data_IF_507342053665
#
_entry.id   IF_507342053665
#
_cell.length_a   1.000
_cell.length_b   1.000
_cell.length_c   1.000
_cell.angle_alpha   90.00
_cell.angle_beta   90.00
_cell.angle_gamma   90.00
#
_symmetry.space_group_name_H-M   'P 1'
#
loop_
_entity.id
_entity.type
_entity.pdbx_description
1 polymer ?
#
# COMPACT_ATOMS: atom_id res chain seq x y z
N UNK A 1 -42.16 41.72 -36.05
CA UNK A 1 -40.84 41.69 -36.03
C UNK A 1 -40.01 40.93 -34.76
N UNK A 2 -39.37 39.68 -35.49
CA UNK A 2 -38.04 39.27 -34.85
C UNK A 2 -38.01 39.42 -33.04
N UNK A 3 -37.87 37.95 -32.57
CA UNK A 3 -36.99 37.17 -32.20
C UNK A 3 -35.39 38.09 -31.29
N UNK A 4 -35.33 37.54 -30.21
CA UNK A 4 -33.81 37.67 -29.64
C UNK A 4 -34.09 36.41 -28.55
N UNK A 5 -33.95 35.40 -28.94
CA UNK A 5 -33.26 34.21 -27.81
C UNK A 5 -32.20 34.20 -27.57
N UNK A 6 -31.68 34.83 -26.26
CA UNK A 6 -30.48 34.20 -25.65
C UNK A 6 -30.46 33.06 -24.49
N UNK A 7 -30.02 32.24 -25.13
CA UNK A 7 -29.29 31.26 -24.73
C UNK A 7 -28.66 31.15 -23.53
N UNK A 8 -29.36 31.09 -22.25
CA UNK A 8 -27.98 31.14 -21.16
C UNK A 8 -27.63 29.62 -21.23
N UNK A 9 -26.45 29.79 -21.97
CA UNK A 9 -25.16 28.53 -21.72
C UNK A 9 -25.17 27.95 -20.69
N UNK A 10 -25.05 26.50 -20.52
CA UNK A 10 -25.19 25.52 -19.29
C UNK A 10 -23.86 25.29 -19.15
N UNK A 11 -22.80 26.11 -18.15
CA UNK A 11 -21.30 25.84 -17.68
C UNK A 11 -21.74 24.81 -16.84
N UNK A 12 -21.79 23.39 -17.56
CA UNK A 12 -21.79 22.22 -16.75
C UNK A 12 -20.11 22.00 -16.29
N UNK A 13 -19.75 22.73 -15.56
CA UNK A 13 -18.54 22.49 -14.96
C UNK A 13 -18.31 21.11 -14.91
N UNK A 14 -17.24 20.39 -16.10
CA UNK A 14 -16.51 19.56 -15.76
C UNK A 14 -15.67 18.91 -14.67
N UNK A 15 -16.08 18.22 -13.87
CA UNK A 15 -15.59 17.43 -12.38
C UNK A 15 -14.97 16.61 -13.23
N UNK A 16 -13.50 17.29 -13.51
CA UNK A 16 -12.26 16.42 -13.92
C UNK A 16 -11.84 15.45 -12.53
N UNK A 17 -12.47 14.12 -12.78
CA UNK A 17 -12.34 13.15 -12.00
C UNK A 17 -10.66 12.71 -12.81
N UNK A 18 -9.55 14.10 -12.17
CA UNK A 18 -8.26 13.05 -12.05
C UNK A 18 -8.65 11.67 -11.23
N UNK A 19 -8.39 10.77 -11.37
CA UNK A 19 -8.49 9.86 -11.16
C UNK A 19 -6.65 9.89 -10.09
N UNK A 20 -6.74 9.86 -9.09
CA UNK A 20 -5.05 9.88 -8.50
C UNK A 20 -4.49 8.84 -9.00
N UNK A 21 -4.00 8.99 -9.95
CA UNK A 21 -3.02 7.49 -10.26
C UNK A 21 -1.93 8.07 -8.72
N UNK A 22 -2.38 7.14 -7.78
CA UNK A 22 -1.60 6.88 -6.52
C UNK A 22 -0.34 5.88 -7.28
N UNK A 23 0.17 6.69 -8.07
CA UNK A 23 1.44 5.87 -8.60
C UNK A 23 2.12 5.99 -7.33
N UNK A 24 1.64 4.70 -6.46
CA UNK A 24 2.69 4.19 -5.13
C UNK A 24 4.14 4.15 -5.40
N UNK A 25 4.74 5.06 -5.04
CA UNK A 25 6.23 5.08 -4.83
C UNK A 25 6.09 3.87 -4.06
N UNK A 26 6.74 2.64 -4.64
CA UNK A 26 6.66 1.37 -4.45
C UNK A 26 7.87 1.74 -3.24
N UNK A 27 6.49 1.53 -1.66
CA UNK A 27 7.31 1.49 -0.52
C UNK A 27 8.51 0.45 -0.40
N UNK A 28 9.72 0.81 -0.35
CA UNK A 28 10.73 -0.29 -0.26
C UNK A 28 11.67 0.37 -1.88
N UNK A 29 12.96 1.00 -2.14
CA UNK A 29 13.61 1.50 -2.87
C UNK A 29 14.65 1.12 -2.59
N UNK A 30 14.99 -0.27 -2.11
CA UNK A 30 16.17 -0.87 -1.68
C UNK A 30 17.56 -0.11 -1.52
N UNK A 31 16.76 1.04 -0.32
CA UNK A 31 18.02 1.82 -0.18
C UNK A 31 18.33 1.16 1.33
N UNK A 32 18.14 0.29 2.15
CA UNK A 32 18.61 -0.31 3.33
C UNK A 32 19.14 -1.56 2.89
N UNK A 33 20.46 -1.33 3.75
CA UNK A 33 20.93 -3.00 3.15
C UNK A 33 20.32 -3.93 3.64
N UNK A 34 21.25 -5.22 2.96
CA UNK A 34 20.45 -6.92 3.10
C UNK A 34 20.34 -6.89 4.61
N UNK A 35 21.63 -7.08 5.28
CA UNK A 35 22.34 -7.01 6.65
C UNK A 35 20.97 -6.07 7.62
N UNK A 36 20.75 -4.82 7.75
CA UNK A 36 20.17 -4.26 8.61
C UNK A 36 18.36 -4.84 8.19
N UNK A 37 18.14 -5.22 6.87
CA UNK A 37 16.44 -6.07 6.58
C UNK A 37 16.64 -7.75 7.55
N UNK A 38 17.90 -8.19 7.63
CA UNK A 38 17.93 -9.64 8.66
C UNK A 38 18.37 -9.04 10.17
N UNK A 39 18.23 -7.63 10.16
CA UNK A 39 18.49 -7.60 12.00
C UNK A 39 16.54 -7.34 12.29
N UNK A 40 16.20 -6.58 11.27
CA UNK A 40 14.89 -6.33 11.40
C UNK A 40 13.91 -7.49 10.98
N UNK A 41 14.02 -8.31 10.38
CA UNK A 41 13.05 -9.73 10.39
C UNK A 41 12.07 -9.89 11.19
N UNK A 42 13.07 -10.32 12.35
CA UNK A 42 12.56 -10.89 13.47
C UNK A 42 11.63 -10.11 14.35
N UNK A 43 12.09 -8.95 14.23
CA UNK A 43 10.81 -8.08 15.01
C UNK A 43 10.00 -8.05 14.01
N UNK A 44 10.12 -8.01 12.68
CA UNK A 44 8.49 -7.85 11.61
C UNK A 44 7.92 -9.53 12.21
N UNK A 45 8.24 -10.22 12.25
CA UNK A 45 8.00 -11.72 12.34
C UNK A 45 7.06 -11.83 13.45
N UNK A 46 7.77 -11.65 14.61
CA UNK A 46 7.30 -11.32 16.14
C UNK A 46 5.71 -10.43 16.41
N UNK A 47 6.37 -9.31 15.56
CA UNK A 47 4.99 -8.32 15.48
C UNK A 47 4.08 -8.38 14.62
N UNK A 48 3.72 -9.48 13.74
CA UNK A 48 3.17 -9.51 12.49
C UNK A 48 2.68 -11.16 12.47
N UNK A 49 3.00 -11.69 13.48
CA UNK A 49 2.09 -13.28 13.85
C UNK A 49 0.14 -13.18 14.39
N UNK A 50 0.15 -12.27 13.02
CA UNK A 50 -1.73 -11.64 13.64
C UNK A 50 -2.42 -12.89 12.55
N UNK A 51 -4.00 -12.73 12.68
CA UNK A 51 -4.89 -13.10 11.63
C UNK A 51 -5.03 -12.32 10.60
N UNK A 52 -4.96 -12.87 8.97
CA UNK A 52 -4.59 -12.36 7.98
C UNK A 52 -3.60 -11.88 7.84
N UNK A 53 -2.17 -12.32 8.34
CA UNK A 53 -1.21 -12.18 7.58
C UNK A 53 -0.64 -13.06 6.88
N UNK A 54 -0.09 -13.40 5.87
CA UNK A 54 0.09 -14.65 5.35
C UNK A 54 1.11 -15.02 5.09
N UNK A 55 2.11 -13.91 5.33
CA UNK A 55 3.37 -14.03 4.75
C UNK A 55 4.69 -12.75 5.41
N UNK A 56 5.85 -13.31 5.28
CA UNK A 56 6.97 -11.90 6.08
C UNK A 56 8.12 -12.86 6.15
N UNK A 57 8.44 -12.41 5.02
CA UNK A 57 10.04 -12.45 4.71
C UNK A 57 10.71 -11.44 3.82
N UNK A 58 11.96 -12.07 3.11
CA UNK A 58 13.01 -11.17 2.73
C UNK A 58 12.56 -11.26 1.45
N UNK A 59 12.27 -10.43 0.45
CA UNK A 59 11.91 -10.57 -0.88
C UNK A 59 13.07 -11.51 -1.73
N UNK A 60 12.46 -11.95 -2.88
CA UNK A 60 13.82 -12.69 -3.56
C UNK A 60 15.16 -11.83 -3.86
N UNK A 61 14.91 -10.58 -3.64
CA UNK A 61 16.22 -10.08 -4.31
C UNK A 61 16.92 -9.44 -2.98
N UNK A 62 16.24 -9.35 -2.15
CA UNK A 62 17.34 -9.10 -0.55
C UNK A 62 17.20 -7.82 -0.13
N UNK A 63 15.99 -7.13 -0.93
CA UNK A 63 15.80 -5.50 -0.85
C UNK A 63 14.69 -5.30 0.04
N UNK A 64 13.48 -6.09 -0.16
CA UNK A 64 12.54 -5.77 0.99
C UNK A 64 12.34 -6.25 2.44
N UNK A 65 11.82 -6.22 3.38
CA UNK A 65 10.85 -7.20 4.08
C UNK A 65 9.50 -7.12 3.12
N UNK A 66 8.91 -8.35 2.55
CA UNK A 66 7.63 -8.53 2.12
C UNK A 66 6.61 -9.01 3.03
N UNK A 67 5.85 -8.65 2.77
CA UNK A 67 4.48 -8.34 3.71
C UNK A 67 3.11 -9.28 2.62
N UNK A 68 2.37 -10.22 3.32
CA UNK A 68 1.36 -10.25 2.52
C UNK A 68 0.54 -10.53 3.60
N UNK A 69 -1.05 -9.65 3.26
CA UNK A 69 -2.03 -9.73 4.20
C UNK A 69 -3.42 -9.95 3.13
N UNK A 70 -4.23 -10.82 4.39
CA UNK A 70 -5.50 -10.62 3.40
C UNK A 70 -6.56 -9.64 3.21
N UNK A 71 -6.27 -8.56 3.91
CA UNK A 71 -7.28 -7.64 3.96
C UNK A 71 -6.62 -6.44 3.98
N UNK A 72 -7.08 -5.16 3.45
CA UNK A 72 -7.09 -3.29 3.57
C UNK A 72 -6.97 -3.04 5.12
N UNK A 73 -7.89 -3.81 5.56
CA UNK A 73 -8.07 -3.47 7.44
C UNK A 73 -6.58 -3.80 7.79
N UNK A 74 -6.48 -5.48 7.72
CA UNK A 74 -4.92 -5.53 8.07
C UNK A 74 -4.15 -5.10 7.89
N UNK A 75 -3.84 -4.52 6.58
CA UNK A 75 -2.64 -4.20 5.88
C UNK A 75 -2.24 -2.43 6.97
N UNK A 76 -3.50 -2.09 7.48
CA UNK A 76 -3.68 -0.61 7.94
C UNK A 76 -3.37 -1.12 9.49
N UNK A 77 -3.76 -2.04 10.42
CA UNK A 77 -2.49 -2.42 11.32
C UNK A 77 -1.51 -2.15 11.52
N UNK A 78 -0.98 -3.34 10.09
CA UNK A 78 0.43 -3.81 9.71
C UNK A 78 1.27 -2.40 10.17
N UNK A 79 0.78 -1.63 9.02
CA UNK A 79 1.46 -0.08 8.98
C UNK A 79 1.75 0.30 10.52
N UNK A 80 0.76 0.18 11.26
CA UNK A 80 0.41 0.37 13.03
C UNK A 80 1.67 -0.12 13.25
N UNK A 81 1.77 -1.30 13.76
CA UNK A 81 2.76 -2.23 14.37
C UNK A 81 4.10 -2.24 13.99
N UNK A 82 3.89 -2.09 13.07
CA UNK A 82 5.85 -1.82 12.00
C UNK A 82 6.40 -0.71 12.87
N UNK A 83 5.24 0.28 13.09
CA UNK A 83 6.27 1.52 13.15
C UNK A 83 6.34 1.38 14.86
N UNK A 84 5.66 0.20 15.81
CA UNK A 84 6.01 0.36 16.97
C UNK A 84 6.97 -0.67 17.19
N UNK A 85 8.08 -1.72 15.95
CA UNK A 85 8.58 -2.38 16.35
C UNK A 85 10.00 -1.81 15.33
N UNK A 86 9.85 -0.57 15.29
CA UNK A 86 10.96 -0.03 15.19
C UNK A 86 11.49 -0.69 13.17
N UNK A 87 10.48 -0.72 12.54
CA UNK A 87 10.69 -1.56 11.12
C UNK A 87 9.80 -0.05 10.47
N UNK A 88 11.02 0.21 9.35
CA UNK A 88 10.75 1.72 8.46
C UNK A 88 9.97 1.41 7.23
N UNK A 89 9.16 2.19 6.97
CA UNK A 89 7.85 1.79 6.00
C UNK A 89 8.87 1.83 4.55
N UNK A 90 10.04 1.87 4.25
CA UNK A 90 10.73 1.96 3.55
C UNK A 90 11.40 0.60 3.24
N UNK A 91 11.60 -0.18 4.46
CA UNK A 91 12.13 -1.59 4.31
C UNK A 91 11.20 -2.34 3.84
N UNK A 92 9.47 -2.00 3.90
CA UNK A 92 8.97 -3.06 3.40
C UNK A 92 8.14 -2.88 2.20
N UNK A 93 7.83 -4.18 1.53
CA UNK A 93 6.65 -4.30 0.26
C UNK A 93 5.51 -4.53 0.98
N UNK A 94 4.30 -4.07 1.37
CA UNK A 94 3.01 -4.38 1.80
C UNK A 94 2.23 -4.78 0.75
N UNK A 95 1.79 -5.63 0.85
CA UNK A 95 0.69 -6.35 -0.55
C UNK A 95 -0.37 -7.13 0.13
N UNK A 96 -1.72 -6.26 -0.20
CA UNK A 96 -3.03 -7.09 -0.15
C UNK A 96 -3.49 -8.18 -1.32
N UNK A 97 -2.88 -9.70 -0.59
CA UNK A 97 -3.17 -10.62 -0.94
C UNK A 97 -4.57 -11.24 -0.89
N UNK A 98 -5.56 -11.21 -1.92
CA UNK A 98 -6.74 -11.87 -1.59
C UNK A 98 -6.74 -13.34 -1.58
N UNK A 99 -6.72 -13.99 -0.34
CA UNK A 99 -6.47 -15.50 -0.50
C UNK A 99 -7.87 -16.09 -1.71
N UNK A 100 -7.36 -16.59 -2.68
CA UNK A 100 -8.54 -17.21 -3.34
C UNK A 100 -9.44 -18.65 -2.43
N UNK A 101 -10.71 -17.98 -2.18
CA UNK A 101 -11.40 -19.02 -1.39
C UNK A 101 -11.37 -20.51 -2.53
N UNK A 102 -10.77 -21.55 -2.31
CA UNK A 102 -10.71 -22.82 -3.21
C UNK A 102 -9.39 -23.63 -3.31
N UNK A 103 -8.89 -24.54 -2.44
CA UNK A 103 -8.71 -25.92 -2.49
C UNK A 103 -8.86 -27.23 -2.26
#
# INVERSE_FOLDING_TARGET
MLRSLALSLLAISTFALTSGADGSAKPCNGRIAAPALEEMLPRARAALGLPGTTQVALDPTGRCIGIHVQTRGTARLVKLLLRGVEVPREAVDLRVVESSPGA
#
